data_IF_386874902177
#
_entry.id   IF_386874902177
#
_cell.length_a   1.000
_cell.length_b   1.000
_cell.length_c   1.000
_cell.angle_alpha   90.00
_cell.angle_beta   90.00
_cell.angle_gamma   90.00
#
_symmetry.space_group_name_H-M   'P 1'
#
loop_
_entity.id
_entity.type
_entity.pdbx_description
1 polymer ?
#
# COMPACT_ATOMS: atom_id res chain seq x y z
N UNK A 1 15.02 -28.75 23.92
CA UNK A 1 15.49 -27.50 24.11
C UNK A 1 16.37 -27.08 22.17
N UNK A 2 17.33 -27.76 22.03
CA UNK A 2 17.96 -27.14 20.66
C UNK A 2 16.84 -27.77 19.27
N UNK A 3 16.16 -28.48 19.60
CA UNK A 3 15.24 -29.58 18.67
C UNK A 3 13.89 -28.20 18.23
N UNK A 4 13.77 -27.88 19.46
CA UNK A 4 12.23 -26.98 19.71
C UNK A 4 12.96 -25.46 19.13
N UNK A 5 14.21 -25.07 19.48
CA UNK A 5 14.48 -23.75 18.77
C UNK A 5 14.53 -23.80 17.34
N UNK A 6 15.03 -24.85 17.45
CA UNK A 6 15.56 -25.13 15.20
C UNK A 6 14.37 -25.30 14.63
N UNK A 7 12.82 -26.33 15.54
CA UNK A 7 11.61 -26.16 14.53
C UNK A 7 10.99 -24.98 14.86
N UNK A 8 11.04 -24.30 15.74
CA UNK A 8 10.78 -22.74 15.91
C UNK A 8 11.65 -21.29 14.25
N UNK A 9 12.48 -21.87 14.88
CA UNK A 9 13.60 -20.90 13.73
C UNK A 9 13.26 -21.14 12.36
N UNK A 10 12.80 -22.88 11.87
CA UNK A 10 12.68 -23.27 10.63
C UNK A 10 11.49 -22.83 10.48
N UNK A 11 10.43 -23.09 11.34
CA UNK A 11 8.86 -22.18 10.94
C UNK A 11 9.21 -20.69 10.42
N UNK A 12 9.92 -19.78 11.41
CA UNK A 12 10.25 -18.06 10.71
C UNK A 12 10.39 -18.52 9.38
N UNK A 13 11.79 -18.94 9.56
CA UNK A 13 12.54 -18.24 8.00
C UNK A 13 11.30 -19.19 7.10
N UNK A 14 10.64 -19.73 6.82
CA UNK A 14 9.68 -20.41 5.97
C UNK A 14 8.61 -19.13 6.06
N UNK A 15 8.01 -18.72 6.91
CA UNK A 15 6.78 -17.80 6.84
C UNK A 15 7.53 -16.07 6.38
N UNK A 16 8.82 -16.39 6.11
CA UNK A 16 9.77 -14.85 5.84
C UNK A 16 9.77 -15.24 4.49
N UNK A 17 10.36 -16.02 3.69
CA UNK A 17 10.26 -16.77 2.55
C UNK A 17 8.89 -16.76 1.90
N UNK A 18 7.54 -16.83 2.25
CA UNK A 18 6.58 -17.12 1.92
C UNK A 18 6.22 -14.93 1.69
N UNK A 19 6.39 -14.94 2.57
CA UNK A 19 6.11 -12.81 2.41
C UNK A 19 6.83 -12.56 1.11
N UNK A 20 8.36 -12.83 0.89
CA UNK A 20 9.29 -12.40 -0.09
C UNK A 20 8.56 -12.97 -1.49
N UNK A 21 7.42 -14.11 -1.40
CA UNK A 21 7.53 -14.49 -2.98
C UNK A 21 6.35 -14.23 -3.33
N UNK A 22 5.30 -13.65 -2.41
CA UNK A 22 4.21 -13.04 -2.73
C UNK A 22 4.35 -11.80 -3.08
N UNK A 23 5.33 -11.04 -2.24
CA UNK A 23 5.90 -9.68 -2.52
C UNK A 23 6.49 -9.37 -4.03
N UNK A 24 7.10 -10.55 -4.71
CA UNK A 24 7.13 -10.46 -6.15
C UNK A 24 6.24 -10.79 -6.95
N UNK A 25 5.45 -11.39 -6.85
CA UNK A 25 4.02 -11.65 -7.18
C UNK A 25 2.91 -10.98 -7.57
N UNK A 26 3.12 -9.78 -6.58
CA UNK A 26 1.55 -8.93 -6.03
C UNK A 26 1.98 -7.57 -6.84
N UNK A 27 1.77 -7.23 -7.87
CA UNK A 27 1.64 -5.81 -8.56
C UNK A 27 0.68 -5.12 -8.67
N UNK A 28 1.06 -3.79 -8.46
CA UNK A 28 0.18 -3.03 -8.53
C UNK A 28 -0.75 -2.57 -9.53
N UNK A 29 -2.29 -3.33 -9.76
CA UNK A 29 -2.64 -2.70 -11.34
C UNK A 29 -3.33 -1.48 -11.54
N UNK A 30 -2.57 -0.70 -12.71
CA UNK A 30 -3.26 0.43 -12.91
C UNK A 30 -4.41 0.29 -14.17
N UNK A 31 -4.62 1.47 -14.25
CA UNK A 31 -5.58 1.59 -15.50
C UNK A 31 -6.17 3.36 -16.03
N UNK A 32 -6.45 3.20 -17.55
CA UNK A 32 -7.02 4.34 -17.42
C UNK A 32 -8.08 5.03 -16.09
N UNK A 33 -8.13 6.52 -16.09
CA UNK A 33 -9.30 6.94 -15.07
C UNK A 33 -10.25 7.09 -16.48
N UNK A 34 -11.39 7.38 -15.54
CA UNK A 34 -12.79 7.37 -16.70
C UNK A 34 -12.76 8.54 -17.59
N UNK A 35 -12.84 9.68 -16.38
CA UNK A 35 -13.52 10.61 -17.35
C UNK A 35 -12.04 11.52 -18.09
N UNK A 36 -11.24 11.03 -17.63
CA UNK A 36 -9.54 11.36 -18.26
C UNK A 36 -8.39 10.30 -18.50
N UNK A 37 -8.69 9.81 -19.67
CA UNK A 37 -8.00 8.74 -20.01
C UNK A 37 -6.41 8.77 -20.28
N UNK A 38 -5.75 10.10 -20.42
CA UNK A 38 -4.77 9.98 -20.60
C UNK A 38 -3.81 10.04 -18.65
N UNK A 39 -4.71 9.65 -17.63
CA UNK A 39 -4.62 9.89 -16.31
C UNK A 39 -4.31 8.07 -15.98
N UNK A 40 -3.16 7.86 -15.58
CA UNK A 40 -3.00 6.02 -14.52
C UNK A 40 -3.74 6.24 -13.33
N UNK A 41 -4.63 5.51 -13.06
CA UNK A 41 -4.47 5.59 -11.88
C UNK A 41 -5.13 3.68 -11.27
N UNK A 42 -4.78 3.63 -9.67
CA UNK A 42 -4.92 2.73 -9.08
C UNK A 42 -6.23 1.89 -9.31
N UNK A 43 -6.39 0.89 -10.20
CA UNK A 43 -7.62 0.12 -9.90
C UNK A 43 -8.59 -0.98 -9.05
N UNK A 44 -7.18 -1.67 -8.70
CA UNK A 44 -7.55 -2.54 -7.50
C UNK A 44 -6.64 -3.07 -6.68
N UNK A 45 -6.73 -1.87 -5.76
CA UNK A 45 -6.09 -1.71 -4.61
C UNK A 45 -6.05 -3.27 -3.65
N UNK A 46 -7.08 -3.94 -3.26
CA UNK A 46 -7.98 -4.39 -2.41
C UNK A 46 -6.94 -5.83 -2.00
N UNK A 47 -6.55 -6.29 -2.91
CA UNK A 47 -5.20 -7.80 -2.93
C UNK A 47 -3.93 -7.23 -2.06
N UNK A 48 -3.85 -5.93 -2.79
CA UNK A 48 -2.52 -5.88 -2.24
C UNK A 48 -2.51 -5.19 -0.68
N UNK A 49 -3.60 -4.73 -0.57
CA UNK A 49 -4.10 -3.54 1.12
C UNK A 49 -4.45 -4.70 1.98
N UNK A 50 -5.23 -6.45 1.47
CA UNK A 50 -5.04 -7.31 2.02
C UNK A 50 -3.50 -8.01 2.77
N UNK A 51 -2.84 -8.17 1.35
CA UNK A 51 -1.50 -8.79 1.54
C UNK A 51 -0.62 -8.03 2.61
N UNK A 52 -0.74 -6.52 2.58
CA UNK A 52 -0.62 -5.74 4.14
C UNK A 52 -0.60 -6.04 5.08
N UNK A 53 -2.16 -5.64 5.09
CA UNK A 53 -2.37 -6.11 6.65
C UNK A 53 -2.25 -7.40 7.06
N UNK A 54 -2.15 -8.92 6.52
CA UNK A 54 -2.35 -10.11 6.93
C UNK A 54 -0.01 -10.35 7.04
N UNK A 55 0.20 -9.57 6.26
CA UNK A 55 1.71 -10.04 6.40
C UNK A 55 2.67 -8.81 7.40
N UNK A 56 1.94 -7.75 7.72
CA UNK A 56 1.85 -6.97 8.95
C UNK A 56 1.91 -7.76 10.21
N UNK A 57 0.25 -8.21 10.51
CA UNK A 57 0.00 -9.07 11.27
C UNK A 57 1.43 -10.10 11.90
N UNK A 58 1.70 -10.97 10.34
CA UNK A 58 2.67 -11.96 10.67
C UNK A 58 3.75 -12.13 11.30
N UNK A 59 4.25 -10.66 10.46
CA UNK A 59 5.39 -9.93 11.28
C UNK A 59 5.54 -9.59 12.69
N UNK A 60 4.54 -9.03 12.94
CA UNK A 60 3.90 -8.81 14.51
C UNK A 60 4.01 -9.96 15.46
N UNK A 61 3.16 -10.80 15.06
CA UNK A 61 3.41 -12.31 15.96
C UNK A 61 4.80 -13.09 15.71
N UNK A 62 5.78 -12.77 14.55
CA UNK A 62 6.90 -13.30 14.46
C UNK A 62 7.85 -12.43 15.36
N UNK A 63 7.76 -11.50 15.65
CA UNK A 63 8.35 -10.37 16.73
C UNK A 63 8.77 -10.92 18.01
N UNK A 64 7.17 -10.83 18.31
CA UNK A 64 6.90 -11.48 19.70
C UNK A 64 7.40 -12.86 20.35
N UNK A 65 7.94 -13.87 19.23
CA UNK A 65 8.16 -14.79 20.41
C UNK A 65 9.61 -14.94 20.15
N UNK A 66 10.39 -13.96 20.74
CA UNK A 66 11.23 -13.34 21.53
C UNK A 66 12.84 -14.25 21.39
N UNK A 67 13.12 -15.31 21.81
CA UNK A 67 14.45 -15.99 21.74
C UNK A 67 14.17 -16.98 20.38
N UNK A 68 13.55 -17.01 19.99
CA UNK A 68 13.32 -17.91 18.59
C UNK A 68 13.42 -16.98 17.37
N UNK A 69 13.26 -15.50 17.31
CA UNK A 69 13.08 -14.46 16.30
C UNK A 69 14.95 -14.28 15.93
N UNK A 70 15.74 -14.11 17.04
CA UNK A 70 16.71 -13.55 17.53
C UNK A 70 17.79 -13.70 16.23
N UNK A 71 17.82 -14.66 15.64
CA UNK A 71 18.53 -14.83 14.08
C UNK A 71 17.72 -14.29 12.91
N UNK A 72 16.72 -13.81 13.08
CA UNK A 72 15.72 -13.27 12.42
C UNK A 72 14.98 -12.04 12.47
N UNK A 73 15.98 -11.15 13.63
CA UNK A 73 15.25 -10.20 13.95
C UNK A 73 15.44 -8.74 13.00
N UNK A 74 16.63 -9.10 12.56
CA UNK A 74 17.37 -7.56 11.58
C UNK A 74 16.41 -8.14 10.20
N UNK A 75 16.10 -9.30 9.88
CA UNK A 75 15.15 -9.65 8.86
C UNK A 75 13.35 -8.78 8.68
N UNK A 76 13.42 -9.36 10.28
CA UNK A 76 11.56 -9.10 10.18
C UNK A 76 11.89 -7.80 10.65
N UNK A 77 12.43 -6.85 10.93
CA UNK A 77 12.53 -5.67 11.17
C UNK A 77 12.51 -4.79 9.80
N UNK A 78 13.48 -5.16 8.67
CA UNK A 78 13.40 -4.52 7.50
C UNK A 78 12.45 -5.26 6.72
N UNK A 79 11.77 -6.05 6.56
CA UNK A 79 9.91 -6.39 6.39
C UNK A 79 8.91 -5.20 6.80
N UNK A 80 9.44 -5.19 8.29
CA UNK A 80 8.07 -4.25 8.93
C UNK A 80 8.49 -2.57 8.62
N UNK A 81 9.53 -2.53 8.02
CA UNK A 81 9.89 -1.24 7.75
C UNK A 81 9.39 -1.04 6.52
N UNK A 82 9.99 -2.14 5.42
CA UNK A 82 9.41 -1.85 3.77
C UNK A 82 7.76 -2.05 3.88
N UNK A 83 7.26 -2.58 4.33
CA UNK A 83 6.16 -3.27 4.62
C UNK A 83 5.00 -1.85 4.89
N UNK A 84 5.66 -1.75 6.27
CA UNK A 84 4.86 -0.08 6.60
C UNK A 84 5.31 1.01 5.85
N UNK A 85 5.96 1.35 5.00
CA UNK A 85 6.08 2.06 4.31
C UNK A 85 5.27 2.23 3.05
N UNK A 86 4.85 1.12 2.49
CA UNK A 86 4.44 0.90 1.75
C UNK A 86 2.85 1.15 1.49
N UNK A 87 2.44 0.93 2.87
CA UNK A 87 1.10 0.65 3.42
C UNK A 87 0.97 2.40 3.60
N UNK A 88 1.99 3.18 3.88
CA UNK A 88 1.28 4.51 4.43
C UNK A 88 1.79 5.31 2.79
N UNK A 89 2.54 4.77 1.90
CA UNK A 89 2.34 5.14 0.91
C UNK A 89 1.23 5.14 -0.15
N UNK A 90 0.98 4.07 -0.28
CA UNK A 90 -0.44 3.59 -1.10
C UNK A 90 -1.66 4.00 -0.28
N UNK A 91 -1.84 4.44 0.90
CA UNK A 91 -3.13 4.73 1.39
C UNK A 91 -3.42 6.21 1.27
N UNK A 92 -1.84 7.27 0.96
CA UNK A 92 -1.91 8.32 1.06
C UNK A 92 -2.33 8.74 -0.35
N UNK A 93 -1.41 7.73 -1.59
CA UNK A 93 -2.32 7.90 -3.03
C UNK A 93 -3.62 7.40 -3.26
N UNK A 94 -4.40 6.59 -2.42
CA UNK A 94 -5.38 6.50 -2.96
C UNK A 94 -6.56 7.24 -2.25
N UNK A 95 -6.06 8.11 -1.06
CA UNK A 95 -6.89 9.64 -0.51
C UNK A 95 -6.54 10.53 -1.59
N UNK A 96 -5.51 10.98 -2.18
CA UNK A 96 -5.12 11.68 -2.94
C UNK A 96 -5.66 11.68 -4.29
N UNK A 97 -5.56 10.40 -5.15
CA UNK A 97 -6.23 9.89 -6.21
C UNK A 97 -8.10 10.01 -6.06
N UNK A 98 -8.45 9.39 -4.82
CA UNK A 98 -10.06 10.12 -4.54
C UNK A 98 -10.56 11.62 -4.58
N UNK A 99 -9.54 12.28 -4.03
CA UNK A 99 -10.12 13.67 -3.73
C UNK A 99 -9.68 14.43 -4.94
N UNK A 100 -8.81 13.69 -5.84
CA UNK A 100 -8.50 14.25 -7.21
C UNK A 100 -9.72 13.91 -8.36
N UNK A 101 -10.22 12.95 -8.44
CA UNK A 101 -11.19 12.42 -9.02
C UNK A 101 -12.45 13.18 -8.96
N UNK A 102 -12.81 13.15 -7.29
CA UNK A 102 -13.94 13.76 -7.15
C UNK A 102 -13.68 15.69 -7.89
N UNK A 103 -12.98 16.49 -7.19
CA UNK A 103 -12.45 17.57 -7.89
C UNK A 103 -12.42 17.50 -9.22
N UNK A 104 -12.03 16.95 -9.91
CA UNK A 104 -11.76 16.66 -11.63
C UNK A 104 -13.54 16.77 -12.20
N UNK A 105 -14.46 16.02 -11.45
CA UNK A 105 -15.50 15.30 -11.77
C UNK A 105 -16.33 17.26 -11.51
N UNK A 106 -16.19 17.27 -10.48
CA UNK A 106 -16.88 19.27 -10.45
C UNK A 106 -16.07 19.97 -10.73
N UNK A 107 -15.44 20.11 -10.90
CA UNK A 107 -14.73 21.41 -12.21
C UNK A 107 -14.62 21.07 -13.21
N UNK A 108 -13.81 19.86 -13.98
CA UNK A 108 -14.09 20.18 -15.36
C UNK A 108 -15.31 19.69 -15.95
N UNK A 109 -16.25 18.95 -15.55
CA UNK A 109 -17.42 18.29 -15.55
C UNK A 109 -18.34 19.46 -15.71
N UNK A 110 -18.06 20.53 -15.03
CA UNK A 110 -19.24 21.42 -14.89
C UNK A 110 -18.73 22.99 -15.12
N UNK A 111 -19.06 23.46 -16.42
CA UNK A 111 -19.02 24.88 -16.80
C UNK A 111 -19.35 25.93 -16.29
N UNK A 112 -20.64 25.51 -15.28
CA UNK A 112 -21.67 26.48 -14.41
C UNK A 112 -20.78 27.08 -12.93
N UNK A 113 -19.73 25.96 -12.64
CA UNK A 113 -18.94 25.46 -11.22
C UNK A 113 -17.71 26.62 -11.48
N UNK A 114 -17.07 26.15 -12.66
CA UNK A 114 -15.65 27.30 -12.85
C UNK A 114 -16.30 28.64 -13.10
N UNK A 115 -17.71 29.28 -13.86
CA UNK A 115 -18.11 30.62 -13.71
C UNK A 115 -18.44 31.04 -12.35
N UNK A 116 -19.10 30.29 -11.60
CA UNK A 116 -19.30 30.34 -10.03
C UNK A 116 -18.20 30.70 -9.18
N UNK A 117 -16.96 29.33 -9.42
CA UNK A 117 -15.97 29.29 -8.52
C UNK A 117 -14.66 29.60 -9.16
N UNK A 118 -13.95 31.06 -9.85
CA UNK A 118 -13.28 30.91 -10.54
C UNK A 118 -12.00 31.40 -10.05
N UNK A 119 -11.90 31.31 -8.60
CA UNK A 119 -10.28 31.60 -8.11
C UNK A 119 -9.65 30.02 -7.78
N UNK A 120 -10.60 29.15 -7.56
CA UNK A 120 -10.98 27.60 -6.87
C UNK A 120 -10.51 26.91 -8.33
N UNK A 121 -11.31 27.58 -9.40
CA UNK A 121 -10.67 26.63 -10.84
C UNK A 121 -9.77 27.02 -11.08
N UNK A 122 -9.19 28.05 -11.09
CA UNK A 122 -7.39 28.23 -11.17
C UNK A 122 -6.52 27.98 -10.61
N UNK A 123 -6.95 27.58 -9.03
CA UNK A 123 -6.14 26.66 -8.30
C UNK A 123 -6.29 25.38 -8.71
N UNK A 124 -7.42 24.58 -8.76
CA UNK A 124 -7.47 23.09 -9.65
C UNK A 124 -6.73 23.05 -10.57
N UNK A 125 -6.93 24.03 -11.61
CA UNK A 125 -5.55 23.60 -13.08
C UNK A 125 -4.72 24.17 -12.82
N UNK A 126 -3.95 24.73 -11.87
CA UNK A 126 -2.50 24.71 -11.23
C UNK A 126 -1.52 23.41 -10.79
N UNK A 127 -2.62 22.81 -10.45
CA UNK A 127 -2.41 21.46 -9.39
C UNK A 127 -2.26 19.93 -10.47
N UNK A 128 -3.31 20.02 -11.43
CA UNK A 128 -3.96 19.10 -12.51
C UNK A 128 -2.87 19.04 -13.18
#
# INVERSE_FOLDING_TARGET
EIVELATKQNKIGNQLKKIAAQWIDLPLQFGAHRDVPSVLVIKAPDEVLLALEENMAMLQGIAGQGRYVEHFISEVEKWQSDLGTTETVLHDWLEVQGKWSSLQSIFISSQDIRVQLPEDSKRFDGID
#
